data_IF_895674990495
#
_entry.id   IF_895674990495
#
_cell.length_a   1.000
_cell.length_b   1.000
_cell.length_c   1.000
_cell.angle_alpha   90.00
_cell.angle_beta   90.00
_cell.angle_gamma   90.00
#
_symmetry.space_group_name_H-M   'P 1'
#
loop_
_entity.id
_entity.type
_entity.pdbx_description
1 polymer ?
#
# COMPACT_ATOMS: atom_id res chain seq x y z
N UNK A 1 -3.76 -8.58 -5.62
CA UNK A 1 -2.93 -8.39 -4.40
C UNK A 1 -1.93 -9.04 -3.78
N UNK A 2 -1.42 -9.74 -3.44
CA UNK A 2 -0.59 -10.54 -2.44
C UNK A 2 0.45 -9.97 -1.27
N UNK A 3 0.65 -10.74 -0.48
CA UNK A 3 1.99 -10.57 -0.10
C UNK A 3 3.12 -11.30 -0.93
N UNK A 4 4.27 -10.47 -1.11
CA UNK A 4 5.32 -10.81 -2.07
C UNK A 4 4.94 -9.82 -3.11
N UNK A 5 4.14 -9.89 -3.81
CA UNK A 5 4.18 -9.05 -4.49
C UNK A 5 4.90 -7.41 -4.68
N UNK A 6 5.99 -7.39 -6.19
CA UNK A 6 6.25 -5.90 -5.96
C UNK A 6 5.26 -5.26 -6.82
N UNK A 7 5.35 -3.57 -6.15
CA UNK A 7 4.88 -2.98 -6.66
C UNK A 7 5.05 -1.61 -6.75
N UNK A 8 4.70 -0.41 -6.98
CA UNK A 8 5.07 0.99 -7.27
C UNK A 8 4.15 1.43 -6.78
N UNK A 9 4.61 2.59 -6.04
CA UNK A 9 3.34 4.12 -5.53
C UNK A 9 2.85 4.62 -6.89
N UNK A 10 1.72 4.81 -7.72
CA UNK A 10 1.18 5.24 -8.24
C UNK A 10 1.45 6.77 -8.77
N UNK A 11 2.49 7.51 -8.29
CA UNK A 11 2.26 8.93 -8.62
C UNK A 11 3.90 9.38 -8.68
N UNK A 12 4.25 10.87 -8.55
CA UNK A 12 5.35 11.03 -9.23
C UNK A 12 6.21 11.37 -8.35
N UNK A 13 7.42 10.35 -8.58
CA UNK A 13 8.68 9.81 -7.92
C UNK A 13 7.88 8.40 -7.17
N UNK A 14 7.54 7.59 -7.95
CA UNK A 14 6.31 6.32 -7.20
C UNK A 14 8.13 4.90 -6.75
N UNK A 15 7.69 4.84 -5.69
CA UNK A 15 9.20 3.96 -5.06
C UNK A 15 8.44 2.99 -4.82
N UNK A 16 9.32 2.09 -5.23
CA UNK A 16 8.74 0.69 -5.07
C UNK A 16 8.95 -0.20 -3.61
N UNK A 17 7.99 -0.89 -3.72
CA UNK A 17 7.76 -1.61 -2.36
C UNK A 17 7.19 -3.19 -2.58
N UNK A 18 7.27 -3.61 -1.72
CA UNK A 18 6.81 -5.19 -1.47
C UNK A 18 5.45 -5.25 -0.58
N UNK A 19 4.63 -6.09 -0.97
CA UNK A 19 3.46 -6.18 -0.37
C UNK A 19 3.57 -7.20 0.81
N UNK A 20 3.59 -6.89 1.90
CA UNK A 20 3.75 -7.19 3.48
C UNK A 20 2.24 -7.53 4.39
N UNK A 21 1.41 -7.83 3.57
CA UNK A 21 -0.16 -8.10 4.20
C UNK A 21 -1.03 -8.33 3.29
N UNK A 22 -1.88 -8.92 4.14
CA UNK A 22 -3.27 -8.99 2.98
C UNK A 22 -3.86 -8.22 2.96
N UNK A 23 -4.40 -7.71 1.80
CA UNK A 23 -5.85 -6.78 1.43
C UNK A 23 -6.61 -6.86 3.14
N UNK A 24 -7.21 -5.28 3.53
CA UNK A 24 -7.56 -5.40 4.79
C UNK A 24 -8.48 -4.05 4.46
N UNK A 25 -9.42 -3.77 4.99
CA UNK A 25 -10.13 -2.23 5.71
C UNK A 25 -9.20 -1.60 6.38
N UNK A 26 -9.29 -0.43 6.01
CA UNK A 26 -8.24 0.81 6.41
C UNK A 26 -9.17 0.88 7.97
N UNK A 27 -8.23 1.47 8.70
CA UNK A 27 -8.83 1.76 10.30
C UNK A 27 -8.59 3.45 9.65
N UNK A 28 -9.44 4.26 10.97
CA UNK A 28 -9.27 5.54 11.10
C UNK A 28 -7.75 5.99 11.24
N UNK A 29 -6.78 5.21 12.15
CA UNK A 29 -5.51 5.51 11.77
C UNK A 29 -4.91 5.67 10.13
N UNK A 30 -5.17 4.43 9.33
CA UNK A 30 -4.94 4.33 8.41
C UNK A 30 -5.14 5.55 7.46
N UNK A 31 -6.51 5.86 7.87
CA UNK A 31 -7.07 6.84 6.64
C UNK A 31 -6.43 8.36 7.34
N UNK A 32 -5.86 8.60 8.75
CA UNK A 32 -5.13 9.60 8.50
C UNK A 32 -3.76 9.39 7.83
N UNK A 33 -3.44 8.83 7.52
CA UNK A 33 -1.92 8.63 7.09
C UNK A 33 -2.25 8.76 5.64
N UNK A 34 -3.59 8.21 5.09
CA UNK A 34 -3.81 8.24 3.63
C UNK A 34 -4.20 9.58 2.77
N UNK A 35 -4.82 10.34 3.74
CA UNK A 35 -5.54 11.93 4.08
C UNK A 35 -7.07 11.48 3.77
N UNK A 36 -7.39 10.26 3.98
CA UNK A 36 -9.01 10.42 3.88
C UNK A 36 -9.98 10.52 4.40
N UNK A 37 -10.88 10.58 4.66
CA UNK A 37 -12.15 10.98 5.62
C UNK A 37 -12.13 10.22 6.34
N UNK A 38 -12.41 10.65 7.61
CA UNK A 38 -13.01 10.48 9.15
C UNK A 38 -14.19 9.35 8.58
N UNK A 39 -13.89 8.21 8.78
CA UNK A 39 -14.97 7.04 8.64
C UNK A 39 -15.05 6.63 7.58
N UNK A 40 -14.47 6.92 6.50
CA UNK A 40 -14.52 6.19 5.25
C UNK A 40 -13.53 4.33 5.35
N UNK A 41 -13.85 3.53 4.49
CA UNK A 41 -12.99 2.39 4.55
C UNK A 41 -12.57 2.25 3.38
N UNK A 42 -10.89 1.98 2.94
CA UNK A 42 -10.39 1.57 1.79
C UNK A 42 -9.88 0.32 2.05
N UNK A 43 -9.90 -0.28 0.74
CA UNK A 43 -9.12 -1.72 0.50
C UNK A 43 -7.46 -1.18 0.95
N UNK A 44 -6.78 -1.71 2.05
CA UNK A 44 -5.21 -1.53 1.88
C UNK A 44 -4.38 -2.46 2.11
N UNK A 45 -3.26 -2.70 1.89
CA UNK A 45 -2.55 -3.22 2.11
C UNK A 45 -0.82 -2.55 2.83
N UNK A 46 -0.06 -3.25 3.75
CA UNK A 46 1.09 -2.75 4.38
C UNK A 46 1.79 -3.23 2.85
N UNK A 47 2.91 -2.22 2.64
CA UNK A 47 3.88 -2.16 2.13
C UNK A 47 5.09 -1.68 2.43
N UNK A 48 6.46 -2.37 2.46
CA UNK A 48 7.45 -2.25 2.54
C UNK A 48 8.20 -1.48 1.14
N UNK A 49 8.88 -0.57 1.82
CA UNK A 49 9.44 0.10 0.62
C UNK A 49 11.17 -0.05 0.53
N UNK A 50 11.59 -0.56 -0.27
CA UNK A 50 12.75 -1.38 -0.73
C UNK A 50 13.69 -0.41 0.14
N UNK A 51 13.76 0.30 -1.09
CA UNK A 51 15.27 1.45 -1.00
C UNK A 51 15.57 2.36 0.52
N UNK A 52 13.99 2.88 1.09
CA UNK A 52 13.77 3.91 2.33
C UNK A 52 13.89 2.43 3.53
N UNK A 53 13.64 1.42 3.41
CA UNK A 53 13.51 0.05 4.25
C UNK A 53 12.16 0.79 5.68
N UNK A 54 10.98 1.06 5.26
CA UNK A 54 9.67 1.72 5.93
C UNK A 54 9.00 0.41 5.62
N UNK A 55 8.24 0.54 6.30
CA UNK A 55 6.30 0.14 5.92
C UNK A 55 5.91 1.71 6.16
N UNK A 56 4.60 1.37 5.27
CA UNK A 56 3.71 2.13 4.85
C UNK A 56 2.07 1.49 4.60
N UNK A 57 1.32 1.78 5.41
CA UNK A 57 -0.32 1.88 4.48
C UNK A 57 -0.48 2.39 3.28
N UNK A 58 -0.57 1.91 2.21
CA UNK A 58 -1.22 2.22 0.77
C UNK A 58 -2.53 1.36 0.67
N UNK A 59 -3.68 2.46 0.10
CA UNK A 59 -4.78 2.35 -1.02
C UNK A 59 -4.20 1.37 -2.06
N UNK A 60 -5.02 0.03 -2.69
CA UNK A 60 -4.55 -0.79 -3.39
C UNK A 60 -4.54 0.39 -4.64
N UNK A 61 -6.03 0.90 -4.87
CA UNK A 61 -5.96 1.44 -5.89
C UNK A 61 -4.48 2.69 -6.77
N UNK A 62 -3.75 3.06 -5.47
CA UNK A 62 -2.42 4.10 -5.55
C UNK A 62 -1.60 3.14 -6.33
N UNK A 63 -1.40 1.56 -6.17
CA UNK A 63 -0.51 0.98 -6.49
C UNK A 63 -0.54 0.23 -8.22
N UNK A 64 0.68 0.27 -8.52
CA UNK A 64 0.72 -0.51 -9.76
C UNK A 64 1.40 -1.64 -9.48
N UNK A 65 1.33 -2.57 -9.93
CA UNK A 65 1.37 -4.48 -9.64
C UNK A 65 2.49 -4.25 -10.72
N UNK A 66 3.64 -4.45 -10.44
CA UNK A 66 4.94 -5.08 -11.31
C UNK A 66 4.84 -6.42 -10.95
N UNK A 67 4.87 -7.06 -10.53
CA UNK A 67 4.84 -8.65 -10.33
C UNK A 67 4.08 -9.35 -9.93
N UNK A 68 3.48 -10.39 -10.16
CA UNK A 68 2.51 -11.69 -9.19
C UNK A 68 3.82 -11.98 -8.58
N UNK A 69 3.35 -12.50 -7.03
CA UNK A 69 3.92 -13.30 -6.50
C UNK A 69 2.80 -14.61 -6.75
N UNK A 70 3.32 -15.98 -6.83
CA UNK A 70 2.89 -16.88 -7.34
C UNK A 70 3.16 -18.08 -6.28
#
# INVERSE_FOLDING_TARGET
MRVGDLVREDWAGGRLGVVVSKIRRSTPLDNHQLGAMYGDTHPVVDVLLTREAIKVVRDIDTLELLNESR
#
